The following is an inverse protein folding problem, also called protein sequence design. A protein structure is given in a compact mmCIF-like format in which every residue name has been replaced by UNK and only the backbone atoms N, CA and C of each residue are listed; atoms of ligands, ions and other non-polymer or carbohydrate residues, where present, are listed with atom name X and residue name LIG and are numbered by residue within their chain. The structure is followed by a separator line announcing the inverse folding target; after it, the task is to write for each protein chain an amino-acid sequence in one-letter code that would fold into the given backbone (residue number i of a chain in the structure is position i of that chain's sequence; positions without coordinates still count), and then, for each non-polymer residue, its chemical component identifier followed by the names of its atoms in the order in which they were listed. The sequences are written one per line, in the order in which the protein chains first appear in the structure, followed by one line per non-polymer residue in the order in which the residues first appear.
data_IF_169495022814
#
_entry.id   IF_169495022814
#
_cell.length_a   1.000
_cell.length_b   1.000
_cell.length_c   1.000
_cell.angle_alpha   90.00
_cell.angle_beta   90.00
_cell.angle_gamma   90.00
#
_symmetry.space_group_name_H-M   'P 1'
#
loop_
_entity.id
_entity.type
_entity.pdbx_description
1 polymer ?
#
# COMPACT_ATOMS: atom_id res chain seq x y z
N UNK A 1 -9.89 -14.80 -11.41
CA UNK A 1 -9.60 -15.07 -10.03
C UNK A 1 -10.42 -16.12 -9.75
N UNK A 2 -10.34 -16.90 -9.11
CA UNK A 2 -11.30 -17.82 -8.58
C UNK A 2 -12.19 -17.33 -7.82
N UNK A 3 -13.23 -16.87 -7.30
CA UNK A 3 -14.66 -16.32 -6.47
C UNK A 3 -14.13 -17.12 -5.07
N UNK A 4 -12.94 -16.44 -4.47
CA UNK A 4 -13.08 -16.40 -2.87
C UNK A 4 -15.09 -17.19 -2.46
N UNK A 5 -14.79 -18.20 -1.61
CA UNK A 5 -16.10 -18.42 -1.42
C UNK A 5 -16.22 -17.89 -0.22
N UNK A 6 -17.76 -16.98 -0.36
CA UNK A 6 -17.92 -15.97 1.17
C UNK A 6 -17.85 -16.68 2.20
N UNK A 7 -17.19 -16.00 3.05
CA UNK A 7 -17.11 -16.84 4.63
C UNK A 7 -18.09 -15.67 5.54
N UNK A 8 -19.05 -16.80 6.13
CA UNK A 8 -19.77 -16.89 6.92
C UNK A 8 -19.82 -17.02 8.74
N UNK A 9 -19.80 -15.82 9.62
CA UNK A 9 -19.28 -15.98 10.72
C UNK A 9 -20.79 -16.59 11.63
N UNK A 10 -20.98 -17.76 12.32
CA UNK A 10 -21.70 -17.85 13.32
C UNK A 10 -21.41 -17.87 14.60
N UNK A 11 -22.11 -16.66 15.20
CA UNK A 11 -21.77 -16.85 16.57
C UNK A 11 -22.61 -16.27 17.76
N UNK A 12 -22.25 -17.21 18.72
CA UNK A 12 -23.31 -16.90 19.42
C UNK A 12 -23.17 -15.50 20.41
N UNK A 13 -24.00 -15.14 21.86
CA UNK A 13 -23.43 -14.01 22.50
C UNK A 13 -22.08 -13.88 23.21
N UNK A 14 -22.47 -12.81 23.60
CA UNK A 14 -20.67 -11.83 24.25
C UNK A 14 -20.23 -12.61 25.61
N UNK A 15 -21.34 -12.93 26.55
CA UNK A 15 -21.21 -13.93 27.61
C UNK A 15 -21.37 -15.44 27.50
N UNK A 16 -20.59 -16.12 26.18
CA UNK A 16 -20.60 -17.60 25.92
C UNK A 16 -21.22 -18.55 26.57
N UNK A 17 -22.32 -19.02 27.07
CA UNK A 17 -22.37 -20.25 27.69
C UNK A 17 -22.72 -21.85 27.37
N UNK A 18 -22.54 -22.47 27.51
CA UNK A 18 -22.72 -23.98 26.67
C UNK A 18 -23.41 -23.83 25.28
N UNK A 19 -24.72 -23.44 25.48
CA UNK A 19 -25.59 -23.51 24.45
C UNK A 19 -25.11 -22.74 23.01
N UNK A 20 -24.95 -21.48 23.47
CA UNK A 20 -24.03 -20.70 23.03
C UNK A 20 -22.90 -21.13 21.68
N UNK A 21 -21.78 -21.88 22.87
CA UNK A 21 -20.74 -22.35 21.78
C UNK A 21 -21.43 -23.49 20.71
N UNK A 22 -22.30 -24.51 21.44
CA UNK A 22 -22.31 -25.82 20.64
C UNK A 22 -23.15 -25.23 20.01
N UNK A 23 -24.36 -24.38 20.10
CA UNK A 23 -24.95 -24.08 19.03
C UNK A 23 -24.12 -23.59 17.65
N UNK A 24 -23.21 -22.64 18.24
CA UNK A 24 -22.39 -22.11 16.78
C UNK A 24 -21.66 -23.22 16.22
N UNK A 25 -21.24 -23.97 16.84
CA UNK A 25 -20.48 -25.46 16.02
C UNK A 25 -21.46 -26.45 15.61
N UNK A 26 -22.36 -26.57 15.98
CA UNK A 26 -23.20 -27.55 15.59
C UNK A 26 -23.88 -27.02 14.02
N UNK A 27 -24.22 -25.78 14.33
CA UNK A 27 -24.80 -25.16 12.98
C UNK A 27 -23.71 -24.78 11.57
N UNK A 28 -22.65 -24.63 12.09
CA UNK A 28 -21.40 -24.43 11.49
C UNK A 28 -21.08 -26.16 10.67
N UNK A 29 -21.81 -26.78 11.58
CA UNK A 29 -21.10 -27.93 11.19
C UNK A 29 -22.53 -28.15 9.60
N UNK A 30 -23.98 -28.35 10.14
CA UNK A 30 -25.10 -28.45 9.26
C UNK A 30 -24.86 -27.71 8.23
N UNK A 31 -24.15 -26.49 8.09
CA UNK A 31 -24.66 -25.24 7.12
C UNK A 31 -23.12 -25.52 6.29
N UNK A 32 -22.07 -26.47 6.48
CA UNK A 32 -21.33 -26.88 6.00
C UNK A 32 -21.24 -27.66 4.85
N UNK A 33 -22.30 -28.94 5.40
CA UNK A 33 -23.02 -29.78 4.57
C UNK A 33 -23.94 -29.65 3.43
N UNK A 34 -24.35 -28.24 3.99
CA UNK A 34 -25.38 -27.88 2.65
C UNK A 34 -24.59 -27.17 1.74
N UNK A 35 -23.88 -26.21 1.83
CA UNK A 35 -22.68 -26.33 1.30
C UNK A 35 -22.30 -25.27 -0.54
N UNK A 36 -23.25 -24.00 0.49
CA UNK A 36 -23.29 -22.85 -0.33
C UNK A 36 -22.02 -21.86 0.06
N UNK A 37 -21.56 -21.88 0.95
CA UNK A 37 -20.46 -21.01 1.54
C UNK A 37 -19.62 -21.45 2.23
N UNK A 38 -18.44 -20.55 3.33
CA UNK A 38 -17.77 -21.22 4.28
C UNK A 38 -18.19 -20.47 5.65
N UNK A 39 -18.65 -21.74 6.07
CA UNK A 39 -19.06 -20.97 7.45
C UNK A 39 -18.13 -21.56 8.45
N UNK A 40 -17.75 -20.25 9.64
CA UNK A 40 -16.90 -20.75 10.59
C UNK A 40 -17.75 -20.21 12.19
N UNK A 41 -17.29 -21.56 13.40
CA UNK A 41 -17.69 -20.90 14.36
C UNK A 41 -17.44 -19.54 14.80
N UNK A 42 -17.54 -19.10 15.54
CA UNK A 42 -16.85 -17.66 16.81
C UNK A 42 -17.44 -17.66 18.02
N UNK A 43 -16.50 -17.31 19.12
CA UNK A 43 -17.19 -16.98 20.37
C UNK A 43 -16.98 -15.52 19.71
N UNK A 44 -17.98 -14.92 20.55
CA UNK A 44 -17.85 -13.67 21.35
C UNK A 44 -17.25 -12.72 22.54
N UNK A 45 -16.65 -14.04 22.79
CA UNK A 45 -16.43 -13.59 24.49
C UNK A 45 -15.43 -14.96 25.38
N UNK A 46 -14.96 -15.01 26.04
CA UNK A 46 -14.32 -16.23 26.94
C UNK A 46 -15.69 -17.48 27.13
N UNK A 47 -14.57 -18.39 27.15
CA UNK A 47 -15.49 -19.60 27.69
C UNK A 47 -15.45 -19.71 29.50
N UNK A 48 -17.16 -19.82 29.83
CA UNK A 48 -16.77 -20.51 31.26
C UNK A 48 -16.33 -21.66 31.17
N UNK A 49 -16.42 -21.99 32.77
CA UNK A 49 -15.65 -23.04 32.87
C UNK A 49 -16.39 -24.70 33.07
N UNK A 50 -17.73 -24.48 32.42
CA UNK A 50 -18.57 -25.56 32.31
C UNK A 50 -18.16 -25.96 31.00
N UNK A 51 -18.06 -24.99 29.87
CA UNK A 51 -18.38 -24.62 28.48
C UNK A 51 -16.54 -25.52 28.31
N UNK A 52 -15.85 -25.05 28.71
CA UNK A 52 -14.36 -25.75 28.61
C UNK A 52 -14.62 -27.13 29.17
N UNK A 53 -15.01 -27.25 30.53
CA UNK A 53 -14.74 -29.05 30.39
C UNK A 53 -15.45 -29.58 29.08
N UNK A 54 -16.89 -29.31 29.15
CA UNK A 54 -18.21 -30.34 27.96
C UNK A 54 -17.14 -30.21 26.68
N UNK A 55 -15.97 -29.19 26.29
CA UNK A 55 -15.24 -29.13 24.85
C UNK A 55 -14.72 -30.05 25.10
N UNK A 56 -13.82 -30.28 26.27
CA UNK A 56 -12.36 -30.85 26.88
C UNK A 56 -13.23 -32.35 26.96
N UNK A 57 -14.24 -32.48 27.60
CA UNK A 57 -14.76 -34.16 27.69
C UNK A 57 -14.77 -34.52 26.38
N UNK A 58 -15.89 -33.74 25.21
CA UNK A 58 -15.70 -34.21 23.90
C UNK A 58 -14.85 -34.21 22.76
N UNK A 59 -13.29 -33.56 23.41
CA UNK A 59 -12.50 -33.54 22.32
C UNK A 59 -12.68 -32.37 21.47
N UNK A 60 -12.95 -31.45 21.42
CA UNK A 60 -13.77 -30.23 20.54
C UNK A 60 -12.61 -28.58 20.66
N UNK A 61 -12.20 -28.46 20.28
CA UNK A 61 -11.63 -27.05 20.35
C UNK A 61 -12.48 -26.10 20.64
N UNK A 62 -11.99 -25.05 21.15
CA UNK A 62 -13.01 -24.25 21.28
C UNK A 62 -13.11 -23.15 19.62
N UNK A 63 -13.82 -22.46 19.45
CA UNK A 63 -14.43 -21.75 18.69
C UNK A 63 -13.24 -20.77 18.59
N UNK A 64 -12.69 -19.61 17.44
CA UNK A 64 -11.89 -18.73 17.54
C UNK A 64 -12.21 -17.51 18.17
N UNK A 65 -11.52 -16.97 18.61
CA UNK A 65 -11.98 -15.64 19.36
C UNK A 65 -12.24 -14.39 18.42
N UNK A 66 -13.72 -13.58 18.16
CA UNK A 66 -14.23 -12.68 17.33
C UNK A 66 -15.19 -11.77 18.23
N UNK A 67 -13.88 -10.38 18.44
CA UNK A 67 -14.97 -9.43 19.40
C UNK A 67 -15.49 -8.56 18.78
N UNK A 68 -15.35 -7.97 17.44
CA UNK A 68 -15.45 -7.23 16.60
C UNK A 68 -16.14 -7.76 15.18
N UNK A 69 -16.99 -7.70 14.38
CA UNK A 69 -17.26 -7.66 12.81
C UNK A 69 -17.61 -6.51 12.41
N UNK A 70 -17.02 -5.30 13.16
CA UNK A 70 -16.57 -4.35 12.14
C UNK A 70 -16.01 -4.52 10.48
N UNK A 71 -16.03 -3.69 9.61
CA UNK A 71 -15.43 -3.82 8.43
C UNK A 71 -14.31 -3.19 8.40
N UNK A 72 -12.70 -3.89 8.09
CA UNK A 72 -11.73 -3.39 8.40
C UNK A 72 -11.29 -3.28 6.87
N UNK A 73 -9.65 -2.60 6.82
CA UNK A 73 -9.46 -1.92 5.64
C UNK A 73 -9.35 -3.02 4.45
N UNK A 74 -8.95 -4.75 5.00
CA UNK A 74 -9.18 -5.82 4.46
C UNK A 74 -10.45 -5.58 3.82
N UNK A 75 -10.84 -5.72 3.73
CA UNK A 75 -12.66 -5.54 3.59
C UNK A 75 -12.66 -4.96 2.10
N UNK A 76 -12.28 -4.27 2.16
CA UNK A 76 -12.65 -3.35 0.51
C UNK A 76 -11.46 -3.35 0.10
N UNK A 77 -11.84 -2.91 -1.33
CA UNK A 77 -10.88 -3.26 -2.61
C UNK A 77 -9.65 -2.27 -2.55
N UNK A 78 -8.14 -2.77 -2.17
CA UNK A 78 -6.97 -2.23 -1.92
C UNK A 78 -6.67 -2.29 -3.28
N UNK A 79 -6.59 -0.90 -4.07
CA UNK A 79 -5.62 -1.13 -5.25
C UNK A 79 -4.16 -1.74 -5.25
N UNK A 80 -3.96 -2.50 -5.51
CA UNK A 80 -2.75 -3.02 -6.10
C UNK A 80 -1.72 -1.94 -7.07
N UNK A 81 -0.67 -1.54 -5.97
CA UNK A 81 0.07 -0.25 -6.92
C UNK A 81 1.50 -0.90 -6.62
N UNK A 82 2.45 -0.99 -7.25
CA UNK A 82 3.88 -1.33 -6.70
C UNK A 82 4.75 -0.19 -5.80
N UNK A 83 5.31 -0.95 -5.33
CA UNK A 83 6.15 0.27 -4.69
C UNK A 83 7.17 0.75 -5.77
N UNK A 84 8.21 1.93 -5.62
CA UNK A 84 9.27 2.72 -6.40
C UNK A 84 10.30 2.41 -5.37
N UNK A 85 11.63 2.39 -5.89
CA UNK A 85 12.87 2.76 -5.53
C UNK A 85 13.10 4.24 -5.27
N UNK A 86 13.53 4.73 -4.00
CA UNK A 86 13.48 5.89 -3.40
C UNK A 86 14.82 6.63 -4.18
N UNK A 87 15.61 5.99 -4.99
CA UNK A 87 16.53 6.81 -6.15
C UNK A 87 16.04 6.68 -7.33
N UNK A 88 14.93 6.18 -7.97
CA UNK A 88 14.44 6.62 -8.68
C UNK A 88 14.56 8.20 -8.88
N UNK A 89 14.55 8.36 -10.50
CA UNK A 89 14.49 9.78 -10.65
C UNK A 89 13.31 10.76 -11.13
N UNK A 90 12.96 11.88 -10.67
CA UNK A 90 12.22 12.50 -11.11
C UNK A 90 11.50 12.35 -12.34
N UNK A 91 12.26 12.18 -12.86
CA UNK A 91 11.89 11.92 -14.56
C UNK A 91 10.93 11.08 -14.38
N UNK A 92 11.79 9.72 -14.30
CA UNK A 92 11.05 8.19 -14.25
C UNK A 92 9.99 8.37 -13.43
N UNK A 93 9.65 9.03 -12.18
CA UNK A 93 8.68 9.03 -11.39
C UNK A 93 7.34 9.43 -12.04
N UNK A 94 7.90 10.82 -12.30
CA UNK A 94 6.75 11.86 -13.76
C UNK A 94 6.03 10.48 -14.92
N UNK A 95 7.01 9.68 -15.48
CA UNK A 95 6.65 9.03 -16.17
C UNK A 95 5.71 8.04 -16.13
N UNK A 96 6.12 7.21 -15.04
CA UNK A 96 5.63 6.62 -13.97
C UNK A 96 3.81 6.65 -13.77
N UNK A 97 3.57 7.79 -12.73
CA UNK A 97 2.62 8.53 -12.75
C UNK A 97 1.30 8.74 -13.92
N UNK A 98 2.48 9.40 -14.93
CA UNK A 98 1.50 9.63 -16.18
C UNK A 98 0.79 8.87 -17.08
N UNK A 99 1.73 7.46 -17.09
CA UNK A 99 1.53 6.28 -18.01
C UNK A 99 0.48 5.56 -16.64
N UNK A 100 0.72 5.53 -15.43
CA UNK A 100 -0.50 4.69 -15.36
C UNK A 100 -1.89 5.41 -14.49
N UNK A 101 -1.71 6.71 -14.90
CA UNK A 101 -2.61 7.96 -13.84
C UNK A 101 -3.20 7.72 -12.75
N UNK A 102 -1.87 7.52 -12.20
CA UNK A 102 -1.57 7.42 -10.36
C UNK A 102 -1.05 8.91 -10.14
N UNK A 103 -1.55 9.97 -9.36
CA UNK A 103 -0.64 11.26 -8.92
C UNK A 103 -0.45 11.23 -7.13
N UNK A 104 0.55 9.55 -6.88
CA UNK A 104 1.10 9.26 -5.72
C UNK A 104 1.71 8.11 -6.27
N UNK A 105 3.44 8.00 -5.40
CA UNK A 105 3.91 6.70 -5.43
C UNK A 105 4.53 6.78 -4.06
N UNK A 106 4.21 5.49 -3.76
CA UNK A 106 4.92 4.96 -2.50
C UNK A 106 5.96 4.35 -2.71
N UNK A 107 7.17 5.19 -2.33
CA UNK A 107 8.51 4.48 -1.92
C UNK A 107 8.84 3.41 -1.11
N UNK A 108 9.52 2.69 -1.43
CA UNK A 108 9.65 1.62 -0.55
C UNK A 108 11.12 1.06 -0.50
N UNK A 109 11.58 0.12 0.24
CA UNK A 109 12.84 -0.78 0.11
C UNK A 109 12.42 -1.98 -0.08
N UNK A 110 13.34 -2.85 0.02
CA UNK A 110 13.64 -4.00 -0.69
C UNK A 110 13.40 -5.37 0.29
N UNK A 111 12.69 -4.83 1.65
CA UNK A 111 11.70 -5.02 2.60
C UNK A 111 10.56 -5.43 2.82
N UNK A 112 10.19 -4.00 1.69
CA UNK A 112 8.27 -3.43 1.12
C UNK A 112 8.52 -2.57 2.66
N UNK A 113 9.31 -2.16 3.12
CA UNK A 113 8.88 -0.83 4.37
C UNK A 113 8.93 0.47 3.64
N UNK A 114 7.41 0.80 4.21
CA UNK A 114 7.56 2.14 3.31
C UNK A 114 8.45 3.94 3.94
N UNK A 115 9.20 3.70 2.77
CA UNK A 115 10.10 5.13 3.52
C UNK A 115 9.97 6.36 2.71
N UNK A 116 8.51 6.32 2.21
CA UNK A 116 8.01 7.59 1.76
C UNK A 116 6.79 7.60 0.95
N UNK A 117 6.27 8.91 0.49
CA UNK A 117 5.50 9.08 -0.82
C UNK A 117 5.98 10.44 -1.09
N UNK A 118 6.07 10.19 -2.46
CA UNK A 118 5.79 11.49 -3.63
C UNK A 118 4.50 12.01 -4.38
N UNK A 119 3.79 12.94 -4.17
CA UNK A 119 3.09 13.16 -5.12
C UNK A 119 3.38 14.13 -6.17
N UNK A 120 2.45 14.30 -7.49
CA UNK A 120 2.43 15.35 -8.67
C UNK A 120 2.34 16.61 -8.51
N UNK A 121 2.30 16.89 -6.55
CA UNK A 121 2.50 18.54 -6.42
C UNK A 121 3.96 18.86 -6.15
N UNK A 122 4.45 17.65 -5.52
CA UNK A 122 5.56 17.85 -4.77
C UNK A 122 6.92 17.69 -6.27
N UNK A 123 6.48 17.13 -6.93
CA UNK A 123 7.04 17.54 -8.70
C UNK A 123 6.64 18.28 -9.02
N UNK A 124 6.17 19.35 -9.20
CA UNK A 124 5.31 20.73 -9.42
C UNK A 124 6.27 21.57 -9.04
N UNK A 125 6.23 21.30 -7.66
CA UNK A 125 7.20 21.83 -6.67
C UNK A 125 8.59 22.33 -7.25
N UNK A 126 9.47 21.00 -7.30
CA UNK A 126 10.62 20.38 -7.76
C UNK A 126 10.87 20.90 -8.91
N UNK A 127 9.90 20.75 -9.97
CA UNK A 127 10.30 21.96 -11.24
C UNK A 127 10.03 23.34 -11.22
N UNK A 128 9.58 23.67 -10.14
CA UNK A 128 9.09 25.46 -10.09
C UNK A 128 10.52 26.16 -9.83
N UNK A 129 11.28 25.27 -8.59
CA UNK A 129 12.50 25.65 -8.20
C UNK A 129 13.61 25.49 -9.29
N UNK A 130 13.28 26.01 -10.55
CA UNK A 130 14.15 25.89 -11.37
C UNK A 130 15.60 27.06 -11.07
N UNK A 131 15.59 27.68 -10.54
CA UNK A 131 16.79 28.28 -9.76
C UNK A 131 17.64 27.69 -8.52
N UNK A 132 17.67 26.52 -8.65
CA UNK A 132 18.68 25.28 -7.72
C UNK A 132 19.33 24.80 -8.88
N UNK A 133 20.47 25.33 -9.47
CA UNK A 133 21.54 24.85 -10.13
C UNK A 133 22.28 23.62 -9.37
N UNK A 134 22.60 23.91 -7.99
CA UNK A 134 22.92 22.79 -7.06
C UNK A 134 22.15 21.05 -6.24
N UNK A 135 20.52 21.30 -7.16
CA UNK A 135 19.91 20.16 -7.02
C UNK A 135 20.60 19.11 -7.02
N UNK A 136 21.10 18.50 -8.15
CA UNK A 136 22.12 17.27 -8.36
C UNK A 136 23.27 16.68 -7.32
N UNK A 137 23.36 17.64 -6.80
CA UNK A 137 24.71 17.58 -5.84
C UNK A 137 23.91 17.79 -4.26
N UNK A 138 23.11 18.57 -4.01
CA UNK A 138 22.42 18.64 -3.08
C UNK A 138 21.73 17.14 -2.78
N UNK A 139 21.29 16.40 -3.38
CA UNK A 139 20.56 15.10 -3.81
C UNK A 139 21.53 13.93 -3.54
N UNK A 140 22.59 13.91 -4.18
CA UNK A 140 23.26 13.14 -4.27
C UNK A 140 23.20 12.46 -5.33
N UNK A 141 23.09 13.20 -6.75
CA UNK A 141 22.34 12.19 -7.59
C UNK A 141 23.32 11.50 -8.46
N UNK A 142 22.79 9.87 -8.97
CA UNK A 142 23.77 9.02 -9.59
C UNK A 142 24.27 9.70 -10.73
N UNK A 143 25.54 9.58 -11.51
CA UNK A 143 25.14 9.64 -13.27
C UNK A 143 24.38 8.28 -13.61
N UNK A 144 23.91 7.52 -13.20
CA UNK A 144 23.38 6.62 -13.66
C UNK A 144 21.56 7.29 -14.46
N UNK A 145 21.17 8.34 -13.16
CA UNK A 145 19.92 8.88 -13.07
C UNK A 145 20.23 9.68 -14.12
N UNK A 146 21.24 10.52 -14.29
CA UNK A 146 21.58 11.43 -15.35
C UNK A 146 22.28 11.34 -16.81
N UNK A 147 21.99 10.17 -17.05
CA UNK A 147 22.34 9.22 -18.32
C UNK A 147 20.79 8.83 -18.83
N UNK A 148 19.76 8.35 -17.86
CA UNK A 148 18.75 7.51 -18.30
C UNK A 148 18.00 8.89 -18.24
N UNK A 149 17.69 9.92 -17.83
CA UNK A 149 17.14 11.29 -17.76
C UNK A 149 17.50 12.16 -19.18
N UNK A 150 18.74 11.61 -19.68
CA UNK A 150 19.34 12.56 -20.83
C UNK A 150 19.48 11.81 -21.57
N UNK A 151 18.97 10.90 -22.01
CA UNK A 151 18.99 9.62 -22.69
C UNK A 151 20.60 9.36 -23.30
N UNK A 152 21.53 9.46 -22.26
CA UNK A 152 22.99 9.59 -22.89
C UNK A 152 23.67 8.38 -22.71
N UNK A 153 25.07 8.38 -23.36
CA UNK A 153 26.03 7.62 -23.49
C UNK A 153 27.04 8.63 -22.56
N UNK A 154 27.83 7.29 -21.24
CA UNK A 154 28.71 7.69 -21.01
C UNK A 154 30.05 7.28 -21.28
N UNK A 155 30.88 8.73 -22.04
CA UNK A 155 32.06 7.96 -22.77
C UNK A 155 33.31 8.21 -21.47
N UNK A 156 33.29 8.68 -20.38
CA UNK A 156 34.69 8.69 -19.60
C UNK A 156 33.82 8.85 -18.20
N UNK A 157 33.81 7.91 -17.14
CA UNK A 157 33.67 7.80 -16.04
C UNK A 157 33.16 6.81 -15.56
N UNK A 158 32.38 6.93 -14.24
CA UNK A 158 31.68 5.60 -13.35
C UNK A 158 30.12 6.24 -13.19
N UNK A 159 29.40 5.21 -14.40
CA UNK A 159 27.66 5.65 -13.87
C UNK A 159 27.30 5.29 -12.12
N UNK A 160 27.60 5.19 -11.62
CA UNK A 160 27.45 4.69 -10.11
C UNK A 160 27.78 5.46 -9.43
N UNK A 161 28.68 6.34 -9.34
CA UNK A 161 29.30 7.56 -8.80
C UNK A 161 28.38 8.77 -8.99
N UNK A 162 28.30 9.18 -7.44
CA UNK A 162 27.41 10.24 -6.95
C UNK A 162 27.78 11.68 -7.12
N UNK A 163 27.13 12.60 -7.54
CA UNK A 163 27.27 14.21 -7.85
C UNK A 163 27.30 14.55 -6.25
N UNK A 164 28.77 14.68 -6.05
CA UNK A 164 28.56 15.13 -4.58
C UNK A 164 28.41 16.98 -4.46
N UNK A 165 29.24 17.54 -5.87
CA UNK A 165 29.63 19.30 -5.70
C UNK A 165 28.94 19.68 -6.94
N UNK A 166 29.29 21.18 -6.90
CA UNK A 166 28.96 22.08 -8.11
C UNK A 166 27.57 21.94 -8.40
N UNK A 167 27.26 23.01 -9.83
CA UNK A 167 26.10 23.20 -9.82
C UNK A 167 26.27 22.86 -11.35
N UNK A 168 25.06 23.03 -11.88
CA UNK A 168 24.50 22.80 -13.84
C UNK A 168 24.99 24.22 -14.06
N UNK A 169 25.77 24.29 -14.98
CA UNK A 169 26.22 25.29 -15.93
C UNK A 169 26.28 25.17 -17.51
N UNK A 170 25.80 26.12 -17.86
CA UNK A 170 25.32 25.98 -19.57
C UNK A 170 26.53 27.00 -20.10
N UNK A 171 27.74 26.17 -20.86
CA UNK A 171 28.90 26.62 -21.29
C UNK A 171 28.64 27.78 -22.56
N UNK A 172 29.42 28.62 -22.43
CA UNK A 172 29.39 30.09 -23.42
C UNK A 172 30.95 30.11 -23.73
N UNK A 173 30.77 31.38 -24.21
CA UNK A 173 32.77 31.24 -24.38
C UNK A 173 33.89 30.98 -24.24
N UNK A 174 34.75 31.00 -23.74
CA UNK A 174 36.14 30.83 -23.08
C UNK A 174 36.33 31.74 -22.41
N UNK A 175 36.34 33.20 -22.69
CA UNK A 175 36.59 34.33 -22.10
C UNK A 175 35.29 34.60 -21.02
N UNK A 176 34.35 34.04 -20.83
CA UNK A 176 32.96 34.00 -19.93
C UNK A 176 33.19 32.93 -18.89
N UNK A 177 33.63 31.81 -19.83
CA UNK A 177 33.69 30.83 -18.38
C UNK A 177 34.68 30.49 -17.82
N UNK A 178 36.01 31.46 -18.25
CA UNK A 178 37.14 31.64 -17.37
C UNK A 178 36.78 32.29 -15.88
N UNK A 179 36.97 31.48 -14.88
CA UNK A 179 36.63 32.22 -13.87
C UNK A 179 35.19 32.04 -13.20
N UNK A 180 34.28 31.59 -14.21
CA UNK A 180 32.98 31.70 -13.54
C UNK A 180 32.03 29.98 -13.42
N UNK A 181 33.01 29.21 -14.06
CA UNK A 181 33.59 27.91 -13.49
C UNK A 181 33.98 27.36 -13.03
N UNK A 182 33.33 26.50 -11.95
CA UNK A 182 33.84 26.45 -10.68
C UNK A 182 34.28 24.98 -10.82
N UNK A 183 35.45 24.56 -9.68
CA UNK A 183 35.83 22.75 -9.55
C UNK A 183 34.33 22.35 -9.08
N UNK A 184 34.07 21.29 -10.10
CA UNK A 184 33.03 20.25 -9.77
C UNK A 184 31.63 20.43 -10.40
N UNK A 185 31.70 21.94 -11.22
CA UNK A 185 30.30 22.04 -12.02
C UNK A 185 30.22 20.95 -13.16
N UNK A 186 28.67 21.10 -13.10
CA UNK A 186 28.39 19.58 -14.88
C UNK A 186 28.50 20.57 -16.13
N UNK A 187 29.21 21.03 -16.78
CA UNK A 187 29.14 22.18 -17.58
C UNK A 187 27.86 21.42 -19.27
N UNK A 188 27.08 22.24 -19.57
CA UNK A 188 26.35 21.63 -21.01
C UNK A 188 26.76 22.69 -22.13
N UNK A 189 27.61 21.61 -22.61
CA UNK A 189 28.50 21.94 -23.95
C UNK A 189 27.81 21.92 -25.55
N UNK A 190 27.98 22.25 -26.51
CA UNK A 190 27.70 22.15 -28.02
C UNK A 190 29.07 21.49 -28.52
N UNK A 191 29.22 21.03 -29.85
CA UNK A 191 30.05 20.39 -30.34
C UNK A 191 31.74 21.10 -30.77
N UNK A 192 31.75 22.46 -30.03
CA UNK A 192 32.89 23.67 -30.01
C UNK A 192 33.76 22.63 -29.32
N UNK A 193 34.72 22.68 -29.75
CA UNK A 193 35.86 22.05 -29.01
C UNK A 193 36.82 23.26 -27.66
N UNK A 194 36.83 24.40 -28.36
CA UNK A 194 37.33 25.42 -27.49
C UNK A 194 36.36 25.55 -26.01
N UNK A 195 35.03 25.35 -25.95
CA UNK A 195 34.55 25.20 -24.88
C UNK A 195 34.46 24.17 -24.50
N UNK A 196 34.53 23.02 -24.43
CA UNK A 196 34.97 21.68 -24.29
C UNK A 196 36.06 21.59 -23.07
N UNK A 197 37.08 21.83 -23.88
CA UNK A 197 38.65 22.26 -23.84
C UNK A 197 38.61 23.37 -22.28
N UNK A 198 38.23 24.19 -22.66
CA UNK A 198 37.93 25.43 -21.29
C UNK A 198 37.35 24.83 -19.97
N UNK A 199 36.14 24.35 -20.65
CA UNK A 199 35.06 23.77 -18.94
C UNK A 199 36.39 22.89 -18.30
N UNK A 200 36.94 21.56 -19.09
CA UNK A 200 37.69 20.53 -18.25
C UNK A 200 38.96 21.21 -17.80
N UNK A 201 39.20 22.38 -18.45
CA UNK A 201 40.56 23.39 -17.87
C UNK A 201 40.09 23.75 -16.96
N UNK A 202 38.86 24.51 -16.71
CA UNK A 202 38.61 25.58 -15.39
C UNK A 202 37.99 24.14 -14.26
N UNK A 203 38.29 22.92 -14.13
CA UNK A 203 37.56 22.06 -13.69
C UNK A 203 36.40 21.63 -13.23
N UNK A 204 35.45 21.75 -14.57
CA UNK A 204 34.50 20.83 -14.60
C UNK A 204 34.60 19.57 -14.39
N UNK A 205 33.47 19.19 -13.39
CA UNK A 205 33.50 17.52 -12.82
C UNK A 205 33.02 16.75 -13.49
N UNK A 206 32.16 17.79 -14.68
CA UNK A 206 31.67 16.70 -15.54
C UNK A 206 31.18 17.81 -16.85
N UNK A 207 31.32 17.15 -18.20
CA UNK A 207 30.82 18.23 -19.18
C UNK A 207 29.79 17.05 -19.70
N UNK A 208 28.65 17.45 -20.09
CA UNK A 208 27.73 17.13 -21.09
C UNK A 208 27.57 17.33 -22.67
N UNK A 209 27.65 16.66 -23.22
CA UNK A 209 27.80 17.38 -25.00
C UNK A 209 26.59 16.70 -25.67
N UNK A 210 26.21 17.71 -25.89
CA UNK A 210 24.65 17.93 -26.67
C UNK A 210 24.59 17.97 -28.09
N UNK A 211 23.77 17.81 -28.58
CA UNK A 211 22.99 17.49 -30.17
C UNK A 211 23.91 15.93 -31.03
N UNK A 212 23.88 15.03 -30.05
CA UNK A 212 24.40 13.72 -30.72
C UNK A 212 25.82 14.05 -30.87
N UNK A 213 26.88 15.35 -30.72
CA UNK A 213 27.89 15.45 -31.26
C UNK A 213 29.08 14.37 -30.64
N UNK A 214 29.95 13.87 -31.87
CA UNK A 214 31.06 13.10 -31.29
C UNK A 214 32.52 13.97 -30.60
N UNK A 215 32.51 13.29 -29.41
CA UNK A 215 33.75 14.18 -28.37
C UNK A 215 34.98 13.89 -29.10
N UNK A 216 35.64 14.66 -29.33
CA UNK A 216 37.51 14.25 -29.97
C UNK A 216 38.22 13.33 -29.01
N UNK A 217 39.12 12.52 -29.83
CA UNK A 217 40.40 11.65 -28.78
C UNK A 217 40.84 12.64 -27.61
N UNK A 218 41.21 13.91 -28.22
CA UNK A 218 42.11 14.94 -27.68
C UNK A 218 41.37 15.45 -26.33
N UNK A 219 40.02 15.85 -26.42
CA UNK A 219 39.35 16.06 -25.06
C UNK A 219 39.19 14.67 -24.00
N UNK A 220 38.56 13.60 -24.84
CA UNK A 220 38.75 12.46 -23.86
C UNK A 220 39.63 12.45 -22.78
N UNK A 221 41.11 12.51 -23.69
CA UNK A 221 42.59 12.38 -23.20
C UNK A 221 42.57 13.58 -22.06
N UNK A 222 42.33 14.94 -22.10
CA UNK A 222 42.18 15.82 -21.40
C UNK A 222 41.67 15.59 -20.10
N UNK A 223 39.95 15.17 -20.26
CA UNK A 223 39.13 14.93 -19.68
C UNK A 223 39.60 13.60 -18.70
N UNK A 224 40.01 12.80 -18.83
CA UNK A 224 40.96 11.54 -18.07
C UNK A 224 42.20 11.82 -17.15
N UNK A 225 42.92 13.03 -17.64
CA UNK A 225 43.97 13.81 -17.16
C UNK A 225 43.28 14.59 -15.77
N UNK A 226 42.33 15.38 -16.10
CA UNK A 226 41.66 16.25 -15.12
C UNK A 226 40.64 15.70 -14.05
N UNK A 227 40.28 14.39 -14.07
CA UNK A 227 39.14 13.46 -13.86
C UNK A 227 37.64 13.85 -14.31
N UNK A 228 37.47 14.66 -15.34
CA UNK A 228 36.29 15.19 -15.52
C UNK A 228 35.46 13.95 -16.35
N UNK A 229 34.41 13.59 -15.65
CA UNK A 229 33.15 13.00 -16.57
C UNK A 229 32.79 14.30 -17.96
N UNK A 230 32.64 12.61 -18.66
CA UNK A 230 32.55 12.80 -20.43
C UNK A 230 31.14 12.03 -20.72
N UNK A 231 29.83 13.01 -20.73
CA UNK A 231 28.51 12.26 -21.04
C UNK A 231 28.43 13.01 -22.41
N UNK A 232 27.65 12.28 -23.34
CA UNK A 232 26.76 12.79 -24.75
C UNK A 232 25.47 12.62 -24.67
N UNK A 233 24.66 13.46 -24.79
CA UNK A 233 22.98 13.16 -25.17
C UNK A 233 22.55 13.71 -26.69
N UNK A 234 21.36 12.92 -27.12
CA UNK A 234 21.63 13.24 -28.45
C UNK A 234 20.27 14.75 -28.08
N UNK A 235 20.13 15.25 -27.38
CA UNK A 235 18.60 16.46 -26.38
C UNK A 235 20.44 17.87 -27.33
N UNK A 236 19.36 18.81 -27.35
CA UNK A 236 19.72 20.26 -27.64
C UNK A 236 20.38 20.39 -25.75
N UNK A 237 20.89 21.52 -25.85
CA UNK A 237 21.64 21.76 -25.04
C UNK A 237 20.16 23.14 -24.36
N UNK A 238 18.88 23.31 -24.89
CA UNK A 238 18.12 24.02 -23.54
C UNK A 238 17.26 22.83 -23.44
N UNK A 239 17.27 21.90 -24.23
CA UNK A 239 16.48 20.40 -23.56
C UNK A 239 17.23 19.57 -22.63
N UNK A 240 18.65 19.59 -22.68
CA UNK A 240 19.30 19.22 -21.70
C UNK A 240 19.47 19.61 -20.74
N UNK A 241 19.68 21.23 -20.35
CA UNK A 241 19.47 22.18 -19.55
C UNK A 241 17.98 21.81 -18.85
N UNK A 242 16.90 21.93 -19.75
CA UNK A 242 15.79 21.65 -19.05
C UNK A 242 15.30 20.73 -17.87
N UNK A 243 16.04 19.42 -18.71
CA UNK A 243 15.47 18.03 -17.80
C UNK A 243 16.50 17.25 -17.07
N UNK A 244 17.83 17.97 -17.07
CA UNK A 244 18.92 17.63 -16.25
C UNK A 244 18.65 17.19 -14.89
N UNK A 245 18.06 18.90 -14.24
CA UNK A 245 17.67 18.77 -13.23
C UNK A 245 16.61 17.97 -12.30
N UNK A 246 15.83 17.24 -13.69
CA UNK A 246 14.57 16.24 -12.98
C UNK A 246 15.35 14.84 -12.81
N UNK A 247 16.47 14.37 -13.04
CA UNK A 247 17.83 13.54 -12.80
C UNK A 247 17.58 13.41 -10.97
N UNK A 248 17.51 14.05 -10.61
CA UNK A 248 17.78 14.29 -8.74
C UNK A 248 16.60 13.09 -8.25
N UNK A 249 16.80 12.25 -7.39
CA UNK A 249 16.25 10.91 -7.11
C UNK A 249 14.80 11.79 -6.26
N UNK A 250 14.21 10.38 -5.84
CA UNK A 250 12.72 10.82 -5.60
C UNK A 250 12.87 11.16 -4.01
N UNK A 251 13.50 10.30 -3.33
CA UNK A 251 14.19 10.55 -1.86
C UNK A 251 14.93 12.34 -1.79
N UNK A 252 14.72 12.72 -2.10
CA UNK A 252 15.08 14.22 -1.77
C UNK A 252 14.14 15.29 -1.56
N UNK A 253 12.91 14.85 -2.37
CA UNK A 253 11.49 15.30 -2.66
C UNK A 253 10.31 14.72 -2.05
N UNK A 254 10.62 13.74 -1.65
CA UNK A 254 9.37 12.60 -1.00
C UNK A 254 9.30 12.93 0.45
N UNK A 255 8.00 13.19 0.92
CA UNK A 255 7.64 12.87 2.29
C UNK A 255 8.20 12.00 2.66
N UNK A 256 9.11 11.79 4.13
CA UNK A 256 9.31 10.54 4.99
C UNK A 256 9.18 10.68 6.09
N UNK A 257 8.61 11.80 6.60
CA UNK A 257 7.93 11.85 8.15
C UNK A 257 6.25 12.06 8.32
N UNK A 258 5.62 11.71 9.91
CA UNK A 258 4.17 11.39 9.99
C UNK A 258 3.36 11.74 8.61
N UNK A 259 3.86 10.47 7.66
CA UNK A 259 3.00 9.61 7.06
C UNK A 259 1.95 9.08 7.11
N UNK A 260 0.71 9.50 6.07
CA UNK A 260 -0.65 8.93 7.05
C UNK A 260 -1.03 7.53 6.27
N UNK A 261 -0.87 6.54 6.66
CA UNK A 261 -0.82 4.97 6.43
C UNK A 261 -2.22 3.98 7.33
N UNK A 262 -2.80 3.38 6.78
CA UNK A 262 -3.04 2.60 7.44
C UNK A 262 -2.94 0.76 7.19
N UNK A 263 -3.18 0.44 8.43
CA UNK A 263 -3.20 -1.27 8.54
C UNK A 263 -3.86 -2.03 7.79
N UNK A 264 -4.09 -2.98 7.09
CA UNK A 264 -5.11 -4.09 6.96
C UNK A 264 -6.16 -4.16 7.77
N UNK A 265 -5.61 -4.25 9.42
CA UNK A 265 -6.94 -4.38 9.94
C UNK A 265 -7.49 -3.02 10.69
N UNK A 266 -7.19 -1.87 10.47
CA UNK A 266 -7.57 -0.31 10.59
C UNK A 266 -9.29 -0.69 10.57
N UNK A 267 -9.87 -0.85 11.19
CA UNK A 267 -11.10 -0.35 11.05
C UNK A 267 -12.04 0.89 10.03
N UNK A 268 -12.70 0.61 9.36
CA UNK A 268 -12.66 1.10 7.74
C UNK A 268 -13.73 2.69 8.44
N UNK A 269 -14.53 2.54 9.36
CA UNK A 269 -14.56 3.61 10.34
C UNK A 269 -13.90 5.10 10.74
N UNK A 270 -12.29 4.31 11.45
CA UNK A 270 -11.39 5.10 11.45
C UNK A 270 -10.59 5.83 10.63
N UNK A 271 -10.95 4.99 9.37
CA UNK A 271 -9.89 5.12 8.18
C UNK A 271 -10.67 6.20 7.94
N UNK A 272 -12.45 6.39 7.71
CA UNK A 272 -12.79 7.34 7.08
C UNK A 272 -12.80 8.65 7.91
N UNK A 273 -12.71 8.65 9.56
CA UNK A 273 -12.20 9.87 10.39
C UNK A 273 -11.29 10.66 9.70
N UNK A 274 -10.20 9.77 9.61
CA UNK A 274 -9.10 10.14 9.27
C UNK A 274 -8.91 10.72 8.15
N UNK A 275 -9.27 9.95 6.78
CA UNK A 275 -9.23 10.68 5.70
C UNK A 275 -10.46 12.04 5.59
N UNK A 276 -11.46 11.87 5.97
CA UNK A 276 -12.09 13.38 6.21
C UNK A 276 -11.48 14.51 6.64
N UNK A 277 -10.70 14.28 7.36
CA UNK A 277 -9.52 15.52 7.96
C UNK A 277 -8.68 16.03 6.82
N UNK A 278 -8.36 15.35 6.15
CA UNK A 278 -7.04 15.97 5.56
C UNK A 278 -7.44 15.60 3.70
N UNK A 279 -6.45 16.33 2.94
CA UNK A 279 -6.57 16.80 1.60
C UNK A 279 -5.82 15.83 0.86
N UNK A 280 -5.13 14.49 1.59
CA UNK A 280 -4.59 13.24 0.35
C UNK A 280 -5.71 12.86 -0.40
N UNK A 281 -5.23 12.32 -1.34
CA UNK A 281 -6.20 11.55 -2.58
C UNK A 281 -5.95 10.03 -2.42
N UNK A 282 -4.71 9.40 -1.79
CA UNK A 282 -4.26 7.81 -2.06
C UNK A 282 -3.60 7.87 -0.66
N UNK A 283 -3.91 6.62 0.56
CA UNK A 283 -3.04 6.40 1.78
C UNK A 283 -2.96 5.14 1.80
N UNK A 284 -1.29 4.99 1.49
CA UNK A 284 -0.30 3.48 1.86
C UNK A 284 -1.13 2.51 2.77
N UNK A 285 -1.21 1.57 2.33
CA UNK A 285 -1.62 0.38 3.43
C UNK A 285 -0.92 -0.64 3.59
N UNK A 286 -0.32 -0.74 4.76
CA UNK A 286 0.63 -1.56 5.35
C UNK A 286 -0.17 -3.39 5.88
N UNK A 287 0.58 -4.38 5.34
CA UNK A 287 0.12 -5.78 5.61
C UNK A 287 -0.32 -6.18 7.34
N UNK A 288 -0.71 -6.88 7.65
CA UNK A 288 -0.47 -7.35 8.73
C UNK A 288 1.37 -7.49 9.62
N UNK A 289 2.21 -7.57 8.88
CA UNK A 289 3.59 -7.49 9.42
C UNK A 289 4.31 -5.91 9.39
N UNK A 290 3.16 -4.64 8.73
CA UNK A 290 3.45 -3.71 8.72
C UNK A 290 4.57 -3.76 7.44
N UNK A 291 4.24 -4.44 6.35
CA UNK A 291 4.92 -4.46 4.78
C UNK A 291 4.22 -3.50 4.14
N UNK A 292 4.63 -2.85 3.04
CA UNK A 292 3.01 -1.96 2.04
C UNK A 292 2.48 -2.70 0.85
N UNK A 293 1.51 -3.23 0.85
CA UNK A 293 0.83 -3.26 0.44
C UNK A 293 -0.25 -3.02 -0.94
N UNK A 294 -0.41 -2.01 -0.72
CA UNK A 294 -1.19 -0.92 -2.03
C UNK A 294 -1.60 0.18 -1.25
N UNK A 295 -2.47 0.85 -2.01
CA UNK A 295 -2.99 2.14 -1.66
C UNK A 295 -4.84 2.02 -2.00
N UNK A 296 -5.32 2.88 -0.67
CA UNK A 296 -6.62 3.46 -0.84
C UNK A 296 -7.60 4.36 -0.58
N UNK A 297 -8.17 4.95 -1.55
CA UNK A 297 -8.52 6.51 -1.29
C UNK A 297 -10.45 6.27 -0.95
N UNK A 298 -10.56 7.61 -0.83
CA UNK A 298 -12.06 7.64 -0.19
C UNK A 298 -12.92 7.04 -0.81
N UNK A 299 -12.75 6.55 -2.34
CA UNK A 299 -13.85 5.69 -3.59
C UNK A 299 -13.99 4.69 -2.83
N UNK A 300 -12.49 3.94 -2.13
CA UNK A 300 -12.73 2.42 -2.18
C UNK A 300 -13.64 2.53 -0.83
N UNK A 301 -14.03 3.01 0.34
CA UNK A 301 -14.52 3.17 0.80
C UNK A 301 -16.24 3.20 1.10
N UNK A 302 -16.71 3.67 -0.22
CA UNK A 302 -18.27 3.29 -0.66
C UNK A 302 -18.58 2.06 -1.04
N UNK A 303 -17.05 0.96 -1.24
CA UNK A 303 -18.18 -0.39 -1.71
C UNK A 303 -17.00 -1.36 -0.43
N UNK A 304 -17.57 -1.09 1.08
CA UNK A 304 -17.24 -2.19 1.64
C UNK A 304 -18.14 -2.98 1.71
N UNK A 305 -17.21 -4.63 1.97
CA UNK A 305 -18.06 -6.03 2.04
C UNK A 305 -18.50 -5.60 3.36
N UNK A 306 -19.20 -5.81 3.94
CA UNK A 306 -20.05 -6.37 5.04
C UNK A 306 -19.83 -7.96 5.45
N UNK A 307 -19.06 -7.80 6.55
CA UNK A 307 -18.82 -9.30 7.62
C UNK A 307 -20.04 -9.83 7.36
N UNK A 308 -20.21 -11.46 6.86
CA UNK A 308 -21.88 -12.09 7.13
C UNK A 308 -21.74 -12.77 8.65
N UNK A 309 -22.92 -12.75 8.89
CA UNK A 309 -22.84 -13.32 10.30
C UNK A 309 -24.02 -13.75 10.49
N UNK A 310 -24.01 -14.90 11.05
CA UNK A 310 -25.57 -15.56 11.95
C UNK A 310 -25.16 -15.69 13.19
N UNK A 311 -26.62 -15.17 14.09
CA UNK A 311 -26.51 -15.24 14.95
C UNK A 311 -27.61 -16.51 15.94
N UNK A 312 -26.54 -16.95 16.86
CA UNK A 312 -27.09 -18.25 17.41
C UNK A 312 -27.56 -17.87 18.83
N UNK A 313 -28.70 -17.98 19.56
CA UNK A 313 -28.76 -18.18 21.22
C UNK A 313 -28.95 -16.97 21.94
N UNK A 314 -29.05 -15.69 20.84
CA UNK A 314 -29.54 -14.36 21.24
C UNK A 314 -30.13 -13.63 19.70
N UNK A 315 -30.93 -12.36 19.89
CA UNK A 315 -31.45 -11.93 19.32
C UNK A 315 -31.33 -10.24 19.79
N UNK A 316 -30.92 -9.75 20.40
CA UNK A 316 -30.79 -8.63 21.20
C UNK A 316 -29.13 -8.14 20.50
N UNK A 317 -29.29 -6.76 20.63
CA UNK A 317 -27.78 -5.87 19.96
C UNK A 317 -26.98 -5.94 21.07
N UNK A 318 -27.27 -5.38 22.53
CA UNK A 318 -26.84 -5.66 23.67
C UNK A 318 -26.22 -6.76 23.86
N UNK A 319 -26.30 -8.12 23.51
CA UNK A 319 -25.95 -8.74 23.65
C UNK A 319 -24.96 -10.02 22.87
N UNK A 320 -24.72 -9.19 21.62
CA UNK A 320 -23.89 -9.60 20.48
C UNK A 320 -22.30 -8.84 20.24
N UNK A 321 -21.91 -9.58 19.39
CA UNK A 321 -20.46 -8.90 19.11
C UNK A 321 -20.39 -7.56 18.60
N UNK A 322 -19.32 -6.90 18.92
CA UNK A 322 -19.34 -5.61 18.77
C UNK A 322 -19.64 -5.50 17.00
N UNK A 323 -19.33 -4.18 16.26
CA UNK A 323 -19.88 -3.91 15.12
C UNK A 323 -20.82 -4.62 14.66
N UNK A 324 -21.91 -5.34 15.16
CA UNK A 324 -22.77 -6.04 14.21
C UNK A 324 -23.99 -5.26 13.80
N UNK A 325 -23.78 -3.93 13.88
CA UNK A 325 -25.18 -2.91 13.10
C UNK A 325 -24.22 -2.49 11.50
N UNK A 326 -23.10 -2.61 11.43
CA UNK A 326 -22.23 -2.72 10.33
C UNK A 326 -21.97 -4.23 9.42
N UNK A 327 -22.26 -4.99 10.12
CA UNK A 327 -22.32 -6.33 9.78
C UNK A 327 -24.11 -6.84 8.72
N UNK A 328 -23.53 -7.80 7.74
CA UNK A 328 -24.84 -8.03 6.98
C UNK A 328 -25.34 -9.55 7.95
N UNK A 329 -26.45 -9.09 8.61
CA UNK A 329 -27.22 -10.26 9.35
C UNK A 329 -27.48 -11.37 8.23
N UNK A 330 -27.41 -12.83 8.09
CA UNK A 330 -28.36 -13.37 7.28
C UNK A 330 -29.63 -14.39 7.57
N UNK A 331 -28.81 -15.10 8.77
CA UNK A 331 -29.78 -15.74 9.89
C UNK A 331 -29.60 -15.50 11.82
N UNK A 332 -31.02 -15.93 11.90
CA UNK A 332 -30.96 -15.73 13.49
C UNK A 332 -31.68 -16.97 13.74
N UNK A 333 -30.84 -17.75 14.71
CA UNK A 333 -31.22 -18.97 15.49
C UNK A 333 -31.24 -18.97 17.03
N UNK A 334 -32.96 -18.84 17.54
CA UNK A 334 -32.52 -18.67 19.00
C UNK A 334 -33.92 -18.86 19.61
N UNK A 335 -33.62 -19.13 21.26
CA UNK A 335 -34.99 -19.56 21.84
C UNK A 335 -35.33 -18.16 23.01
N UNK A 336 -34.96 -17.47 23.15
CA UNK A 336 -35.11 -16.46 23.91
C UNK A 336 -36.18 -15.62 23.37
N UNK A 337 -36.73 -14.75 24.38
CA UNK A 337 -38.43 -13.85 24.06
C UNK A 337 -37.20 -12.98 22.51
N UNK A 338 -38.16 -12.64 21.96
CA UNK A 338 -37.68 -11.70 20.82
C UNK A 338 -37.87 -9.99 21.37
N UNK A 339 -35.78 -9.69 21.17
CA UNK A 339 -35.23 -8.74 21.17
C UNK A 339 -35.44 -7.19 20.63
N UNK A 340 -35.52 -6.05 20.55
CA UNK A 340 -35.36 -5.11 19.42
C UNK A 340 -34.37 -5.75 18.51
N UNK A 341 -34.21 -5.86 17.67
CA UNK A 341 -33.13 -6.43 16.39
C UNK A 341 -33.38 -5.34 15.41
N UNK A 342 -33.08 -4.64 14.81
CA UNK A 342 -33.02 -3.73 13.31
C UNK A 342 -32.03 -4.48 12.59
N UNK A 343 -32.66 -5.20 11.17
CA UNK A 343 -31.89 -5.39 9.94
C UNK A 343 -32.38 -4.79 8.75
N UNK A 344 -30.80 -4.94 8.11
CA UNK A 344 -31.31 -3.57 6.80
C UNK A 344 -31.85 -4.33 5.59
N UNK A 345 -32.22 -5.77 5.86
CA UNK A 345 -32.75 -6.38 4.32
C UNK A 345 -33.67 -7.55 5.58
N UNK A 346 -34.61 -8.44 4.68
CA UNK A 346 -34.98 -9.89 5.38
C UNK A 346 -33.91 -10.39 5.70
N UNK A 347 -34.04 -11.56 6.91
CA UNK A 347 -33.66 -12.42 7.49
C UNK A 347 -34.39 -13.55 7.44
N UNK A 348 -33.37 -14.54 7.65
CA UNK A 348 -34.05 -16.21 8.04
C UNK A 348 -34.47 -15.51 9.60
N UNK A 349 -35.05 -15.67 10.63
CA UNK A 349 -35.52 -15.99 12.04
C UNK A 349 -36.36 -17.37 12.17
N UNK A 350 -35.41 -17.95 13.61
CA UNK A 350 -36.64 -19.11 13.88
C UNK A 350 -36.27 -18.74 14.88
N UNK A 351 -36.86 -18.85 15.99
CA UNK A 351 -37.33 -18.77 16.93
C UNK A 351 -38.57 -19.96 18.02
N UNK A 352 -38.09 -20.43 18.74
CA UNK A 352 -39.04 -21.62 19.35
C UNK A 352 -38.88 -21.13 20.96
N UNK A 353 -39.79 -21.37 21.72
CA UNK A 353 -39.62 -21.62 22.74
C UNK A 353 -39.25 -22.86 23.44
N UNK A 354 -38.63 -23.46 23.62
CA UNK A 354 -37.86 -24.19 23.82
C UNK A 354 -36.43 -24.15 25.15
N UNK A 355 -35.85 -25.25 25.62
CA UNK A 355 -35.00 -25.08 26.23
C UNK A 355 -33.50 -24.67 26.42
N UNK A 356 -33.46 -24.85 25.03
CA UNK A 356 -32.13 -24.21 24.41
C UNK A 356 -32.17 -24.29 23.44
N UNK A 357 -30.83 -23.12 22.18
CA UNK A 357 -30.65 -23.46 20.83
C UNK A 357 -30.72 -24.31 20.12
N UNK A 358 -29.64 -25.38 20.85
CA UNK A 358 -29.23 -26.72 20.47
C UNK A 358 -30.18 -27.49 20.35
N UNK A 359 -31.57 -27.92 21.33
CA UNK A 359 -32.83 -28.23 20.09
C UNK A 359 -33.42 -27.74 19.08
N UNK A 360 -33.18 -26.62 18.74
CA UNK A 360 -33.70 -25.99 17.54
C UNK A 360 -32.89 -26.50 16.07
N UNK A 361 -31.43 -26.69 16.55
CA UNK A 361 -30.79 -27.16 15.71
C UNK A 361 -30.49 -28.43 15.45
N UNK A 362 -31.03 -29.14 16.27
CA UNK A 362 -31.10 -30.77 15.70
C UNK A 362 -32.41 -30.90 15.05
N UNK A 363 -33.66 -30.34 15.63
CA UNK A 363 -34.19 -30.35 14.39
C UNK A 363 -34.33 -30.18 13.27
N UNK A 364 -33.32 -28.72 12.84
CA UNK A 364 -32.75 -28.81 11.55
C UNK A 364 -31.87 -29.75 11.10
N UNK A 365 -31.48 -30.38 11.72
CA UNK A 365 -30.68 -31.50 11.18
C UNK A 365 -31.63 -32.71 10.36
N UNK A 366 -32.49 -33.09 11.40
CA UNK A 366 -33.91 -33.59 10.87
C UNK A 366 -34.64 -33.25 9.71
N UNK A 367 -34.71 -32.25 9.88
CA UNK A 367 -35.29 -31.23 8.26
C UNK A 367 -34.43 -31.51 7.59
N UNK A 368 -33.44 -31.59 7.24
CA UNK A 368 -32.08 -31.66 6.36
C UNK A 368 -32.03 -32.85 6.44
N UNK A 369 -32.05 -33.76 6.95
CA UNK A 369 -32.01 -35.58 6.42
C UNK A 369 -30.40 -35.36 6.76
N UNK A 370 -29.79 -34.10 7.72
CA UNK A 370 -28.17 -34.70 7.93
C UNK A 370 -27.69 -35.49 9.29
N UNK A 371 -26.96 -36.67 8.81
CA UNK A 371 -26.89 -37.48 10.00
C UNK A 371 -26.35 -36.63 11.23
N UNK A 372 -26.67 -36.43 12.57
CA UNK A 372 -26.54 -36.34 13.81
C UNK A 372 -25.81 -37.65 14.25
N UNK A 373 -24.49 -37.40 14.39
CA UNK A 373 -23.10 -38.48 15.22
C UNK A 373 -22.93 -36.88 16.67
N UNK A 374 -22.66 -37.56 17.79
CA UNK A 374 -22.38 -36.95 19.02
C UNK A 374 -21.46 -36.24 18.59
N UNK A 375 -20.49 -36.60 18.10
CA UNK A 375 -19.11 -36.14 17.68
C UNK A 375 -19.31 -34.68 16.71
N UNK A 376 -20.48 -34.67 15.57
CA UNK A 376 -20.65 -33.93 14.57
C UNK A 376 -21.18 -32.26 15.34
N UNK A 377 -22.00 -32.17 16.52
CA UNK A 377 -22.52 -31.52 17.64
C UNK A 377 -21.83 -30.59 17.95
N UNK A 378 -20.83 -30.86 18.06
CA UNK A 378 -19.50 -30.68 19.20
C UNK A 378 -18.12 -30.86 18.10
N UNK A 379 -17.86 -31.28 17.24
CA UNK A 379 -16.82 -30.88 16.11
C UNK A 379 -17.39 -29.76 15.06
#
# INVERSE_FOLDING_TARGET
MPKTRRKVNIIGHRNPDTDSICSALAYTYLKNQLGDAVYEARRAGQINRETAFVLKHFGVEPPRLCTDVSPQVKDIDIREQPGIDKEMSIRAAWSMMRDTEIDTLCAIDEDKELLGLITVKDIANANMDLFDTEVLAKSKTSYKNVLSTLEGEMLLGDPDACITSGRIFIGTSPEIMDGAVNPGDIVLVSNRYEVQMCAIDCGAGAIVVCCGSAVPRTILARAQEKGCIVITTPFDTYAAARLISTAAPVRHFMRSKNLLEFSVNTAVEDARKVMANVRHRYFPILDANGKYCGVISRRNLLNVHRKQVIMVDHNERGQAVDGLEQAEILEIIDHHRLGALETAGPVYFRNEPVGCTATIISRMYEEHGVEMSFIHILR
#
